data_IF_884296921760
#
_entry.id   IF_884296921760
#
_cell.length_a   1.000
_cell.length_b   1.000
_cell.length_c   1.000
_cell.angle_alpha   90.00
_cell.angle_beta   90.00
_cell.angle_gamma   90.00
#
_symmetry.space_group_name_H-M   'P 1'
#
loop_
_entity.id
_entity.type
_entity.pdbx_description
1 polymer ?
#
# COMPACT_ATOMS: atom_id res chain seq x y z
N UNK A 1 -48.27 -40.99 8.65
CA UNK A 1 -48.49 -39.90 7.85
C UNK A 1 -47.34 -39.24 7.94
N UNK A 2 -46.13 -39.59 6.23
CA UNK A 2 -44.85 -39.33 6.32
C UNK A 2 -44.66 -38.68 4.71
N UNK A 3 -45.66 -39.10 3.98
CA UNK A 3 -45.87 -38.75 2.66
C UNK A 3 -46.43 -36.96 2.24
N UNK A 4 -46.38 -36.32 3.25
CA UNK A 4 -46.97 -34.67 2.83
C UNK A 4 -46.06 -33.92 3.28
N UNK A 5 -44.79 -34.10 3.72
CA UNK A 5 -43.66 -33.35 4.27
C UNK A 5 -42.90 -32.49 2.75
N UNK A 6 -43.12 -33.40 2.10
CA UNK A 6 -42.03 -33.46 0.53
C UNK A 6 -42.54 -32.47 -0.54
N UNK A 7 -43.72 -32.16 -0.61
CA UNK A 7 -45.16 -31.72 -1.76
C UNK A 7 -44.97 -30.67 -1.40
N UNK A 8 -44.60 -29.61 -0.69
CA UNK A 8 -44.53 -27.84 -0.82
C UNK A 8 -43.59 -27.21 -0.87
N UNK A 9 -42.48 -27.94 -1.04
CA UNK A 9 -40.96 -27.12 -1.60
C UNK A 9 -40.62 -26.76 -3.18
N UNK A 10 -41.50 -26.83 -3.89
CA UNK A 10 -41.50 -26.92 -5.86
C UNK A 10 -41.81 -25.57 -6.10
N UNK A 11 -42.65 -24.34 -5.50
CA UNK A 11 -42.95 -23.07 -5.56
C UNK A 11 -42.22 -22.23 -5.79
N UNK A 12 -41.10 -21.99 -4.56
CA UNK A 12 -40.40 -21.30 -3.86
C UNK A 12 -39.49 -20.95 -4.99
N UNK A 13 -38.77 -19.99 -5.74
CA UNK A 13 -38.07 -19.78 -6.18
C UNK A 13 -36.86 -19.78 -4.99
N UNK A 14 -35.86 -20.96 -4.95
CA UNK A 14 -34.62 -21.40 -3.67
C UNK A 14 -34.73 -19.67 -2.96
N UNK A 15 -34.95 -19.13 -1.89
CA UNK A 15 -34.48 -18.09 -1.11
C UNK A 15 -33.07 -17.97 -1.66
N UNK A 16 -32.05 -19.03 -1.68
CA UNK A 16 -30.68 -18.70 -2.02
C UNK A 16 -30.34 -17.94 -3.49
N UNK A 17 -31.20 -18.28 -4.34
CA UNK A 17 -31.62 -18.01 -6.41
C UNK A 17 -31.94 -16.75 -6.10
N UNK A 18 -32.44 -16.48 -5.29
CA UNK A 18 -32.85 -14.88 -5.07
C UNK A 18 -31.40 -13.67 -4.32
N UNK A 19 -31.21 -14.73 -3.57
CA UNK A 19 -30.21 -13.76 -2.74
C UNK A 19 -28.66 -13.88 -3.96
N UNK A 20 -28.73 -14.89 -4.21
CA UNK A 20 -27.46 -15.00 -5.26
C UNK A 20 -27.76 -13.93 -6.62
N UNK A 21 -28.89 -13.89 -7.23
CA UNK A 21 -29.51 -13.20 -7.99
C UNK A 21 -28.91 -11.72 -8.08
N UNK A 22 -29.46 -11.29 -6.10
CA UNK A 22 -29.11 -9.97 -6.33
C UNK A 22 -27.51 -9.44 -6.25
N UNK A 23 -26.96 -10.48 -5.12
CA UNK A 23 -25.31 -10.02 -5.48
C UNK A 23 -24.90 -9.95 -7.10
N UNK A 24 -25.15 -10.90 -7.70
CA UNK A 24 -24.33 -10.76 -9.23
C UNK A 24 -24.91 -10.02 -9.72
N UNK A 25 -26.31 -9.09 -9.28
CA UNK A 25 -26.60 -7.95 -10.46
C UNK A 25 -25.31 -7.04 -9.75
N UNK A 26 -25.27 -6.99 -8.54
CA UNK A 26 -24.20 -5.70 -8.02
C UNK A 26 -22.77 -6.51 -8.18
N UNK A 27 -22.79 -7.30 -8.46
CA UNK A 27 -21.03 -8.04 -8.52
C UNK A 27 -20.99 -8.88 -9.87
N UNK A 28 -21.22 -8.49 -10.90
CA UNK A 28 -21.19 -9.54 -12.20
C UNK A 28 -20.51 -10.33 -12.43
N UNK A 29 -19.03 -10.16 -11.60
CA UNK A 29 -17.90 -10.53 -11.95
C UNK A 29 -17.53 -11.87 -10.90
N UNK A 30 -18.10 -11.70 -9.46
CA UNK A 30 -18.10 -12.79 -8.78
C UNK A 30 -18.71 -14.41 -9.09
N UNK A 31 -17.82 -14.75 -8.38
CA UNK A 31 -18.31 -16.30 -8.65
C UNK A 31 -18.81 -16.91 -7.32
N UNK A 32 -19.98 -17.63 -6.78
CA UNK A 32 -20.70 -17.92 -5.80
C UNK A 32 -21.16 -19.62 -6.21
N UNK A 33 -20.04 -20.25 -5.64
CA UNK A 33 -20.12 -21.51 -6.65
C UNK A 33 -20.50 -22.60 -4.82
N UNK A 34 -19.81 -21.70 -3.97
CA UNK A 34 -20.49 -22.86 -2.99
C UNK A 34 -21.56 -22.12 -1.77
N UNK A 35 -21.48 -22.32 -0.51
CA UNK A 35 -22.87 -21.52 0.48
C UNK A 35 -21.86 -21.00 1.53
N UNK A 36 -20.66 -20.95 1.55
CA UNK A 36 -19.41 -20.20 2.27
C UNK A 36 -19.08 -19.06 1.11
N UNK A 37 -19.09 -19.39 -0.23
CA UNK A 37 -18.97 -18.20 -0.90
C UNK A 37 -19.80 -16.81 -0.76
N UNK A 38 -21.29 -17.63 -1.00
CA UNK A 38 -22.74 -16.97 -0.79
C UNK A 38 -22.69 -16.29 0.59
N UNK A 39 -22.50 -16.13 1.74
CA UNK A 39 -22.30 -16.62 2.81
C UNK A 39 -21.25 -15.14 3.18
N UNK A 40 -20.27 -15.39 2.73
CA UNK A 40 -18.85 -13.80 2.36
C UNK A 40 -19.08 -12.88 1.72
N UNK A 41 -19.87 -13.12 0.60
CA UNK A 41 -20.92 -12.22 -0.36
C UNK A 41 -21.76 -11.37 0.48
N UNK A 42 -21.94 -12.15 0.99
CA UNK A 42 -23.64 -11.34 2.05
C UNK A 42 -22.84 -10.25 3.40
N UNK A 43 -22.12 -11.01 3.72
CA UNK A 43 -21.14 -9.89 4.91
C UNK A 43 -20.59 -9.03 4.43
N UNK A 44 -19.86 -9.33 3.26
CA UNK A 44 -19.00 -8.04 2.42
C UNK A 44 -20.65 -7.08 2.54
N UNK A 45 -21.66 -7.67 1.51
CA UNK A 45 -22.72 -6.82 1.11
C UNK A 45 -23.42 -5.87 2.36
N UNK A 46 -23.63 -6.52 3.37
CA UNK A 46 -24.01 -5.83 4.70
C UNK A 46 -23.42 -4.74 5.10
N UNK A 47 -21.24 -5.55 5.15
CA UNK A 47 -20.57 -4.45 5.96
C UNK A 47 -20.62 -3.27 5.00
N UNK A 48 -20.72 -3.15 3.80
CA UNK A 48 -20.57 -1.94 2.98
C UNK A 48 -21.89 -1.38 2.64
N UNK A 49 -23.09 -1.96 3.19
CA UNK A 49 -24.38 -1.35 3.27
C UNK A 49 -24.33 -0.27 4.80
N UNK A 50 -24.00 -1.02 5.42
CA UNK A 50 -23.89 -0.46 6.93
C UNK A 50 -22.87 0.97 6.84
N UNK A 51 -22.03 0.46 6.37
CA UNK A 51 -20.74 1.75 6.97
C UNK A 51 -21.32 3.26 5.62
N UNK A 52 -22.22 3.08 4.62
CA UNK A 52 -22.86 3.90 4.00
C UNK A 52 -24.08 4.19 4.12
N UNK A 53 -24.42 3.41 5.52
CA UNK A 53 -25.87 4.22 6.19
C UNK A 53 -25.37 5.04 7.16
N UNK A 54 -24.08 4.59 8.10
CA UNK A 54 -23.86 5.34 8.79
C UNK A 54 -23.40 7.05 8.83
N UNK A 55 -22.36 6.86 7.24
CA UNK A 55 -22.15 7.94 6.85
C UNK A 55 -23.32 8.88 6.43
N UNK A 56 -23.94 8.49 5.98
CA UNK A 56 -25.38 9.23 5.66
C UNK A 56 -26.07 9.67 6.34
N UNK A 57 -26.43 8.45 8.04
CA UNK A 57 -26.70 9.31 8.75
C UNK A 57 -26.33 10.46 9.97
N UNK A 58 -24.59 10.20 9.33
CA UNK A 58 -23.79 11.16 10.11
C UNK A 58 -24.01 12.40 9.62
N UNK A 59 -23.82 12.62 8.04
CA UNK A 59 -24.26 13.57 7.66
C UNK A 59 -25.42 14.30 7.53
N UNK A 60 -26.66 13.69 7.56
CA UNK A 60 -28.19 14.15 7.52
C UNK A 60 -27.96 14.77 9.24
N UNK A 61 -27.53 14.50 10.03
CA UNK A 61 -27.03 14.62 11.44
C UNK A 61 -26.54 15.92 11.71
N UNK A 62 -25.33 15.96 10.97
CA UNK A 62 -24.59 17.34 10.45
C UNK A 62 -25.49 18.40 10.01
N UNK A 63 -26.49 18.16 8.56
CA UNK A 63 -26.98 19.04 7.85
C UNK A 63 -27.78 19.44 8.91
N UNK A 64 -28.88 18.39 10.27
CA UNK A 64 -29.95 18.72 11.21
C UNK A 64 -29.83 19.64 11.74
N UNK A 65 -28.70 19.73 12.18
CA UNK A 65 -27.85 20.61 13.48
C UNK A 65 -27.45 21.89 12.81
N UNK A 66 -27.22 22.06 11.87
CA UNK A 66 -26.97 23.29 10.89
C UNK A 66 -28.05 23.28 10.98
N UNK A 67 -29.43 23.48 10.44
CA UNK A 67 -30.70 23.94 10.31
C UNK A 67 -30.89 24.20 11.38
N UNK A 68 -31.07 23.54 12.29
CA UNK A 68 -31.35 23.60 13.97
C UNK A 68 -30.66 25.21 14.05
N UNK A 69 -28.96 24.84 13.99
CA UNK A 69 -28.24 26.45 14.39
C UNK A 69 -28.89 27.29 13.99
N UNK A 70 -29.45 27.48 12.46
CA UNK A 70 -29.83 28.84 11.76
C UNK A 70 -30.96 28.11 10.96
N UNK A 71 -32.14 28.49 11.40
CA UNK A 71 -33.56 28.34 11.07
C UNK A 71 -33.58 29.04 9.81
N UNK A 72 -32.89 29.89 9.69
CA UNK A 72 -33.13 31.49 8.22
C UNK A 72 -32.40 30.62 7.36
N UNK A 73 -30.96 29.82 7.34
CA UNK A 73 -30.09 28.93 6.24
C UNK A 73 -30.82 28.15 5.77
N UNK A 74 -31.52 27.13 7.00
CA UNK A 74 -32.50 25.98 6.53
C UNK A 74 -33.86 26.80 5.34
N UNK A 75 -34.22 27.64 5.80
CA UNK A 75 -35.53 27.90 4.71
C UNK A 75 -35.09 28.56 3.38
N UNK A 76 -33.81 29.50 3.49
CA UNK A 76 -32.98 29.62 2.01
C UNK A 76 -32.45 28.28 1.93
N UNK A 77 -31.96 27.57 2.01
CA UNK A 77 -31.27 26.25 1.33
C UNK A 77 -33.35 25.73 0.61
N UNK A 78 -33.76 25.84 1.81
CA UNK A 78 -34.88 25.16 1.24
C UNK A 78 -35.42 25.88 -0.13
N UNK A 79 -35.94 26.88 -0.42
CA UNK A 79 -36.41 27.73 -1.39
C UNK A 79 -35.41 28.13 -3.04
N UNK A 80 -34.14 27.78 -2.46
CA UNK A 80 -33.00 27.82 -3.40
C UNK A 80 -33.25 26.07 -4.35
N UNK A 81 -33.24 25.13 -3.40
CA UNK A 81 -33.65 23.93 -3.84
C UNK A 81 -35.45 23.49 -4.58
N UNK A 82 -35.70 24.78 -4.19
CA UNK A 82 -37.02 24.73 -4.62
C UNK A 82 -37.62 25.38 -6.04
N UNK A 83 -35.74 25.90 -7.11
CA UNK A 83 -35.66 26.72 -8.11
C UNK A 83 -35.97 27.70 -7.69
N UNK A 84 -35.67 28.52 -6.85
CA UNK A 84 -35.89 30.21 -6.13
C UNK A 84 -34.13 30.85 -6.68
N UNK A 85 -34.68 31.79 -7.26
CA UNK A 85 -33.47 32.33 -7.19
C UNK A 85 -32.72 33.08 -5.74
N UNK A 86 -31.49 32.77 -5.71
CA UNK A 86 -30.63 32.23 -4.60
C UNK A 86 -30.26 33.64 -4.25
N UNK A 87 -30.42 34.94 -5.02
CA UNK A 87 -30.14 36.44 -4.53
C UNK A 87 -31.42 36.93 -4.27
N UNK A 88 -32.41 36.35 -4.60
CA UNK A 88 -33.77 37.09 -4.34
C UNK A 88 -34.22 36.11 -2.57
N UNK A 89 -33.80 35.06 -2.56
CA UNK A 89 -33.95 34.15 -1.46
C UNK A 89 -33.06 34.78 -0.06
N UNK A 90 -31.63 34.94 -0.68
CA UNK A 90 -30.42 35.46 0.17
C UNK A 90 -31.32 36.97 0.94
N UNK A 91 -31.84 37.64 -0.02
CA UNK A 91 -32.17 38.99 0.94
C UNK A 91 -33.68 38.91 1.31
N UNK A 92 -34.04 37.95 0.89
CA UNK A 92 -35.78 37.58 1.96
C UNK A 92 -35.10 37.46 3.55
N UNK A 93 -34.38 36.54 3.28
CA UNK A 93 -34.05 35.43 5.04
C UNK A 93 -33.01 36.48 5.46
N UNK A 94 -32.07 36.78 5.03
CA UNK A 94 -30.45 38.02 5.29
C UNK A 94 -30.96 39.14 5.30
N UNK A 95 -31.84 39.76 4.79
CA UNK A 95 -32.07 41.40 4.64
C UNK A 95 -31.39 42.09 3.77
N UNK A 96 -31.80 43.39 3.05
CA UNK A 96 -31.24 43.92 2.03
C UNK A 96 -29.97 44.74 3.00
N UNK A 97 -30.05 44.75 4.03
CA UNK A 97 -28.21 45.04 4.80
C UNK A 97 -26.99 44.50 4.01
N UNK A 98 -27.23 44.10 3.33
CA UNK A 98 -25.93 43.11 2.75
C UNK A 98 -25.79 43.44 1.53
N UNK A 99 -26.77 43.77 0.63
CA UNK A 99 -26.78 44.68 -0.42
C UNK A 99 -26.60 45.93 -0.13
N UNK A 100 -26.56 46.61 0.64
CA UNK A 100 -26.63 48.13 1.30
C UNK A 100 -25.19 48.59 1.73
N UNK A 101 -24.79 47.03 2.04
CA UNK A 101 -23.00 47.47 1.85
C UNK A 101 -22.62 48.65 0.73
N UNK A 102 -23.09 48.04 -0.42
CA UNK A 102 -22.86 49.14 -1.56
C UNK A 102 -22.26 50.78 -1.79
N UNK A 103 -23.44 51.01 -0.32
CA UNK A 103 -23.22 52.42 -0.25
C UNK A 103 -22.28 52.72 0.99
N UNK A 104 -21.74 52.18 1.37
CA UNK A 104 -20.73 52.04 2.88
C UNK A 104 -19.22 51.44 2.42
N UNK A 105 -18.09 52.18 1.63
CA UNK A 105 -16.83 52.11 1.04
C UNK A 105 -15.95 51.30 1.71
N UNK A 106 -16.30 51.32 3.53
CA UNK A 106 -15.57 50.29 4.02
C UNK A 106 -15.68 49.16 3.89
N UNK A 107 -17.38 48.89 4.27
CA UNK A 107 -18.15 47.39 4.81
C UNK A 107 -18.00 46.56 3.35
N UNK A 108 -17.82 47.50 2.05
CA UNK A 108 -17.54 47.04 0.35
C UNK A 108 -16.36 46.18 0.50
N UNK A 109 -15.42 46.66 0.88
CA UNK A 109 -13.86 46.73 1.05
C UNK A 109 -13.44 45.20 1.72
N UNK A 110 -14.26 44.61 3.24
CA UNK A 110 -14.30 43.70 3.99
C UNK A 110 -15.41 42.82 2.95
N UNK A 111 -16.47 42.80 2.32
CA UNK A 111 -17.11 41.98 1.36
C UNK A 111 -15.84 41.45 -0.02
N UNK A 112 -15.43 42.70 -0.67
CA UNK A 112 -14.24 42.19 -1.63
C UNK A 112 -13.29 41.06 -0.93
N UNK A 113 -12.37 42.01 0.08
CA UNK A 113 -11.55 40.94 0.64
C UNK A 113 -11.84 39.29 0.66
N UNK A 114 -12.86 39.04 1.39
CA UNK A 114 -14.07 37.93 1.58
C UNK A 114 -14.48 37.30 0.93
N UNK A 115 -14.76 37.69 -0.32
CA UNK A 115 -14.98 37.14 -1.96
C UNK A 115 -13.42 36.72 -2.56
N UNK A 116 -12.44 37.59 -2.33
CA UNK A 116 -11.00 37.05 -2.90
C UNK A 116 -10.46 36.04 -1.98
N UNK A 117 -10.66 35.75 -0.77
CA UNK A 117 -10.36 34.91 0.17
C UNK A 117 -11.50 33.16 -0.54
N UNK A 118 -12.40 33.66 -0.62
CA UNK A 118 -13.19 32.39 -1.04
C UNK A 118 -12.80 31.90 -2.38
N UNK A 119 -12.55 32.74 -3.53
CA UNK A 119 -12.19 32.37 -4.73
C UNK A 119 -10.74 31.92 -4.87
N UNK A 120 -9.59 32.68 -3.99
CA UNK A 120 -8.25 31.70 -3.81
C UNK A 120 -8.28 30.74 -3.08
N UNK A 121 -9.77 30.19 -2.03
CA UNK A 121 -9.60 29.05 -1.93
C UNK A 121 -10.28 27.88 -2.90
N UNK A 122 -11.23 28.67 -3.58
CA UNK A 122 -11.37 27.51 -4.83
C UNK A 122 -10.82 27.45 -5.52
N UNK A 123 -10.40 28.19 -6.20
CA UNK A 123 -8.85 27.84 -7.01
C UNK A 123 -8.12 27.28 -6.70
N UNK A 124 -7.26 27.28 -4.99
CA UNK A 124 -6.25 26.09 -4.68
C UNK A 124 -7.15 24.97 -3.96
N UNK A 125 -7.61 24.72 -4.13
CA UNK A 125 -9.07 23.80 -4.05
C UNK A 125 -9.13 22.48 -5.28
N UNK A 126 -9.45 23.10 -6.48
CA UNK A 126 -9.26 22.95 -7.67
C UNK A 126 -8.48 22.72 -8.44
N UNK A 127 -6.95 23.04 -7.95
CA UNK A 127 -5.68 22.92 -8.41
C UNK A 127 -5.17 21.96 -7.91
N UNK A 128 -5.35 21.49 -6.39
CA UNK A 128 -5.30 20.24 -5.53
C UNK A 128 -5.81 19.11 -5.92
N UNK A 129 -7.15 19.13 -6.65
CA UNK A 129 -7.87 18.08 -7.10
C UNK A 129 -7.79 17.70 -8.48
N UNK A 130 -7.22 18.86 -9.01
CA UNK A 130 -6.35 18.39 -10.65
C UNK A 130 -5.33 17.57 -10.71
N UNK A 131 -4.64 18.06 -9.26
CA UNK A 131 -3.05 17.61 -8.80
C UNK A 131 -3.40 15.93 -8.70
N UNK A 132 -4.40 15.78 -7.88
CA UNK A 132 -4.67 14.31 -7.25
C UNK A 132 -4.82 13.46 -8.08
N UNK A 133 -5.97 13.94 -9.28
CA UNK A 133 -6.39 13.20 -10.49
C UNK A 133 -5.56 12.82 -11.36
N UNK A 134 -4.51 13.94 -11.76
CA UNK A 134 -3.54 13.49 -12.14
C UNK A 134 -2.21 12.57 -11.87
N UNK A 135 -2.31 12.97 -10.29
CA UNK A 135 -1.22 11.64 -9.95
C UNK A 135 -1.98 10.48 -9.81
N UNK A 136 -3.26 10.27 -9.63
CA UNK A 136 -3.65 8.94 -9.35
C UNK A 136 -3.75 8.33 -10.79
N UNK A 137 -4.44 8.85 -12.31
CA UNK A 137 -3.79 8.67 -13.70
C UNK A 137 -2.45 8.40 -13.51
N UNK A 138 -1.39 8.90 -13.22
CA UNK A 138 -0.38 8.40 -13.52
C UNK A 138 0.35 7.38 -12.41
N UNK A 139 0.27 7.43 -11.13
CA UNK A 139 -0.02 6.03 -10.34
C UNK A 139 -0.03 4.91 -11.19
N UNK A 140 -1.62 4.96 -11.74
CA UNK A 140 -2.16 3.56 -11.89
C UNK A 140 -1.33 2.76 -12.97
N UNK A 141 -1.22 3.89 -13.96
CA UNK A 141 -0.16 3.50 -15.16
C UNK A 141 1.59 3.11 -14.25
N UNK A 142 1.78 3.46 -13.78
CA UNK A 142 3.20 3.46 -13.54
C UNK A 142 3.09 1.60 -12.59
N UNK A 143 1.60 1.81 -11.69
CA UNK A 143 1.90 0.78 -11.06
C UNK A 143 1.29 -0.57 -12.14
N UNK A 144 0.97 -0.38 -13.06
CA UNK A 144 0.48 -2.17 -14.22
C UNK A 144 1.96 -2.26 -14.93
N UNK A 145 3.13 -0.88 -14.70
CA UNK A 145 4.20 -1.18 -15.74
C UNK A 145 5.27 -1.74 -14.72
N UNK A 146 5.09 -1.45 -13.26
CA UNK A 146 5.73 -2.34 -12.48
C UNK A 146 5.29 -3.42 -12.08
N UNK A 147 4.04 -3.71 -12.20
CA UNK A 147 3.48 -5.32 -11.95
C UNK A 147 4.00 -6.31 -13.17
N UNK A 148 3.94 -5.36 -14.59
CA UNK A 148 4.25 -6.27 -15.51
C UNK A 148 5.78 -6.59 -15.48
N UNK A 149 6.93 -5.70 -14.86
CA UNK A 149 7.98 -6.10 -14.84
C UNK A 149 8.57 -6.66 -14.24
N UNK A 150 8.16 -6.72 -13.28
CA UNK A 150 7.89 -7.76 -11.67
C UNK A 150 7.25 -9.22 -12.05
N UNK A 151 6.30 -9.69 -13.47
CA UNK A 151 5.41 -10.75 -13.37
C UNK A 151 4.83 -10.78 -12.24
N UNK A 152 4.23 -9.94 -11.40
CA UNK A 152 3.83 -10.44 -10.61
C UNK A 152 1.90 -10.72 -10.86
N UNK A 153 1.24 -11.29 -10.07
CA UNK A 153 -0.33 -11.80 -10.08
C UNK A 153 -0.75 -10.39 -9.60
N UNK A 154 -2.15 -10.59 -9.61
CA UNK A 154 -3.39 -9.34 -9.00
C UNK A 154 -3.51 -9.72 -7.70
N UNK A 155 -3.12 -11.12 -7.20
CA UNK A 155 -3.49 -10.78 -5.64
C UNK A 155 -1.95 -10.17 -4.83
N UNK A 156 -0.89 -10.77 -5.53
CA UNK A 156 0.14 -10.68 -5.21
C UNK A 156 0.71 -9.07 -4.91
N UNK A 157 0.68 -8.31 -6.62
CA UNK A 157 0.24 -6.90 -6.15
C UNK A 157 -0.36 -6.09 -4.76
N UNK A 158 -2.10 -6.55 -4.85
CA UNK A 158 -2.63 -6.13 -4.16
C UNK A 158 -2.34 -5.98 -2.58
N UNK A 159 -1.52 -7.07 -2.17
CA UNK A 159 -0.77 -7.84 -0.94
C UNK A 159 0.80 -6.90 -0.75
N UNK A 160 1.02 -6.06 -1.92
CA UNK A 160 2.07 -5.44 -2.03
C UNK A 160 2.03 -4.07 -1.63
N UNK A 161 0.70 -3.82 -2.88
CA UNK A 161 0.50 -2.31 -2.39
C UNK A 161 -0.16 -2.28 -0.74
N UNK A 162 -0.64 -2.99 -0.19
CA UNK A 162 -1.71 -2.75 1.32
C UNK A 162 -0.39 -2.60 2.12
N UNK A 163 0.81 -3.69 2.10
CA UNK A 163 2.20 -3.29 2.49
C UNK A 163 2.69 -2.10 2.66
N UNK A 164 2.55 -1.11 1.05
CA UNK A 164 3.28 0.01 0.90
C UNK A 164 2.25 1.34 1.54
N UNK A 165 0.91 1.16 1.67
CA UNK A 165 -0.12 2.00 1.86
C UNK A 165 0.26 1.60 4.00
N UNK A 166 0.49 0.66 4.64
CA UNK A 166 0.85 0.65 5.76
C UNK A 166 1.66 1.28 6.04
N UNK A 167 2.83 0.71 5.56
CA UNK A 167 4.35 1.57 5.84
C UNK A 167 3.97 3.34 5.29
N UNK A 168 3.42 3.82 4.87
CA UNK A 168 3.17 5.70 4.27
C UNK A 168 2.49 5.93 5.67
N UNK A 169 1.68 5.00 6.24
CA UNK A 169 0.44 5.73 7.09
C UNK A 169 1.35 5.68 8.36
N UNK A 170 2.10 4.60 8.49
CA UNK A 170 3.45 4.79 9.82
C UNK A 170 3.57 6.05 9.67
N UNK A 171 4.79 5.79 8.98
CA UNK A 171 5.26 7.17 8.28
C UNK A 171 4.75 8.71 8.63
N UNK A 172 3.51 8.66 7.88
CA UNK A 172 2.88 9.96 7.72
C UNK A 172 2.50 10.75 9.19
N UNK A 173 1.85 9.39 10.26
CA UNK A 173 1.60 9.43 11.36
C UNK A 173 2.95 10.00 12.35
N UNK A 174 4.31 9.28 11.76
CA UNK A 174 5.40 9.89 12.63
C UNK A 174 5.64 8.13 14.00
N UNK A 175 5.07 7.26 13.41
CA UNK A 175 4.98 6.37 14.01
C UNK A 175 6.20 5.33 13.74
N UNK A 176 7.30 5.53 14.11
CA UNK A 176 8.35 4.93 13.35
C UNK A 176 9.20 3.89 14.48
N UNK A 177 8.43 2.67 13.62
CA UNK A 177 8.27 1.20 14.41
C UNK A 177 9.90 0.48 13.86
N UNK A 178 10.40 0.24 15.12
CA UNK A 178 11.77 -0.96 14.67
C UNK A 178 11.45 -1.87 13.53
N UNK A 179 9.89 -2.17 12.98
CA UNK A 179 9.90 -3.08 11.85
C UNK A 179 9.82 -2.07 10.60
N UNK A 180 9.44 -0.74 10.70
CA UNK A 180 9.23 0.22 9.49
C UNK A 180 10.65 0.62 9.29
N UNK A 181 11.80 0.63 9.88
CA UNK A 181 12.85 1.22 10.27
C UNK A 181 13.48 0.20 9.09
N UNK A 182 13.19 -1.49 10.06
CA UNK A 182 14.33 -2.38 10.01
C UNK A 182 13.98 -2.69 7.68
N UNK A 183 12.20 -2.67 7.39
CA UNK A 183 12.09 -2.57 6.57
C UNK A 183 12.52 -1.68 5.22
N UNK A 184 12.83 -0.08 5.55
CA UNK A 184 13.28 0.86 4.90
C UNK A 184 15.05 0.71 4.67
N UNK A 185 15.86 0.03 5.92
CA UNK A 185 16.85 -0.61 5.88
C UNK A 185 17.67 -1.40 4.60
N UNK A 186 16.53 -2.41 5.02
CA UNK A 186 16.50 -3.87 4.36
C UNK A 186 16.48 -3.38 2.86
N UNK A 187 15.61 -2.45 2.66
CA UNK A 187 15.56 -1.52 0.90
C UNK A 187 16.63 -1.01 0.66
N UNK A 188 16.95 0.00 1.20
CA UNK A 188 18.42 0.76 0.49
C UNK A 188 19.44 -0.35 0.58
N UNK A 189 19.29 -1.69 1.39
CA UNK A 189 20.96 -2.29 0.96
C UNK A 189 20.42 -3.57 0.35
N UNK A 190 19.64 -3.86 -0.34
CA UNK A 190 19.12 -5.04 -1.20
C UNK A 190 20.01 -5.50 -2.12
N UNK A 191 20.34 -4.83 -2.81
CA UNK A 191 21.24 -4.77 -4.01
C UNK A 191 22.56 -5.25 -3.53
N UNK A 192 23.13 -4.21 -2.47
CA UNK A 192 24.66 -4.74 -2.03
C UNK A 192 24.59 -5.93 -1.22
N UNK A 193 23.40 -6.60 -0.18
CA UNK A 193 23.16 -7.75 -0.10
C UNK A 193 23.33 -9.00 -0.21
N UNK A 194 22.68 -8.72 -1.45
CA UNK A 194 22.51 -10.13 -2.15
C UNK A 194 24.26 -10.25 -3.64
N UNK A 195 24.88 -9.31 -3.63
CA UNK A 195 25.61 -8.85 -4.18
C UNK A 195 27.10 -9.67 -3.00
N UNK A 196 26.83 -9.53 -2.00
CA UNK A 196 27.60 -9.74 -1.30
C UNK A 196 27.33 -11.42 -0.54
N UNK A 197 26.08 -12.11 -0.64
CA UNK A 197 25.87 -13.60 -0.43
C UNK A 197 26.02 -14.26 -1.58
N UNK A 198 26.22 -13.63 -2.74
CA UNK A 198 26.66 -14.53 -3.60
C UNK A 198 27.99 -15.06 -3.93
N UNK A 199 28.83 -13.90 -3.49
CA UNK A 199 30.21 -13.91 -3.50
C UNK A 199 30.71 -14.78 -2.58
N UNK A 200 30.12 -14.88 -1.37
CA UNK A 200 30.05 -15.25 0.32
C UNK A 200 29.63 -17.23 -0.15
N UNK A 201 28.99 -17.30 -1.40
CA UNK A 201 28.07 -18.44 -1.16
C UNK A 201 28.90 -19.08 -2.73
N UNK A 202 29.43 -18.51 -3.43
CA UNK A 202 30.53 -18.35 -4.62
C UNK A 202 32.02 -19.08 -3.38
N UNK A 203 32.64 -18.41 -2.96
CA UNK A 203 33.48 -18.55 -2.56
C UNK A 203 33.84 -19.70 -1.19
N UNK A 204 32.38 -20.48 -0.49
CA UNK A 204 32.02 -21.31 -0.10
C UNK A 204 31.73 -22.79 -0.45
N UNK A 205 30.75 -21.92 -1.77
CA UNK A 205 31.28 -23.68 -3.10
C UNK A 205 32.76 -24.43 -3.40
N UNK A 206 33.51 -23.29 -3.44
CA UNK A 206 34.94 -23.70 -3.83
C UNK A 206 35.62 -23.85 -2.98
N UNK A 207 35.41 -23.37 -1.51
CA UNK A 207 35.87 -24.37 -0.31
C UNK A 207 35.43 -25.72 -0.41
N UNK A 208 34.28 -25.76 -0.19
CA UNK A 208 33.64 -26.95 -0.10
C UNK A 208 34.14 -27.99 -1.72
N UNK A 209 34.30 -27.82 -2.16
CA UNK A 209 34.99 -28.22 -3.67
C UNK A 209 36.27 -28.69 -3.35
N UNK A 210 37.02 -27.87 -3.22
CA UNK A 210 38.69 -28.29 -3.05
C UNK A 210 38.67 -29.06 -1.62
N UNK A 211 37.72 -29.64 -0.62
CA UNK A 211 37.82 -30.75 0.99
C UNK A 211 37.35 -31.66 0.56
N UNK A 212 36.14 -31.48 -0.72
CA UNK A 212 35.56 -32.84 -1.44
C UNK A 212 36.95 -33.38 -2.39
N UNK A 213 37.58 -32.81 -3.06
CA UNK A 213 38.94 -33.04 -4.11
C UNK A 213 39.88 -33.33 -2.85
N UNK A 214 40.01 -32.73 -2.33
CA UNK A 214 41.46 -33.35 -1.01
C UNK A 214 40.76 -34.23 -0.60
N UNK A 215 39.59 -34.87 -0.19
CA UNK A 215 39.11 -36.23 0.20
C UNK A 215 38.99 -37.54 -0.64
N UNK A 216 39.28 -37.15 -1.49
CA UNK A 216 39.36 -38.46 -2.85
C UNK A 216 40.55 -38.49 -3.18
N UNK A 217 41.83 -37.54 -3.32
CA UNK A 217 43.07 -37.72 -3.14
C UNK A 217 43.42 -38.33 -1.76
N UNK A 218 43.23 -38.52 -0.83
CA UNK A 218 43.65 -39.47 0.54
C UNK A 218 43.49 -40.77 0.27
N UNK A 219 42.66 -41.35 -1.03
CA UNK A 219 42.02 -42.81 -1.01
C UNK A 219 43.52 -43.66 -1.51
N UNK A 220 44.24 -43.01 -1.98
CA UNK A 220 45.61 -44.80 -2.42
C UNK A 220 46.99 -43.67 -1.83
N UNK A 221 47.91 -43.34 -0.86
CA UNK A 221 48.62 -42.59 -0.59
C UNK A 221 50.05 -43.99 -0.55
N UNK A 222 50.39 -44.36 -1.96
CA UNK A 222 51.92 -45.15 -2.30
C UNK A 222 52.44 -44.23 -3.50
N UNK A 223 53.10 -43.12 -3.30
CA UNK A 223 54.20 -42.58 -4.56
C UNK A 223 55.14 -43.57 -5.02
N UNK A 224 55.09 -43.64 -6.30
CA UNK A 224 55.77 -44.89 -6.95
C UNK A 224 57.57 -44.70 -7.05
N UNK A 225 57.48 -45.54 -6.03
CA UNK A 225 59.10 -45.53 -5.61
C UNK A 225 59.99 -45.71 -6.31
N UNK A 226 60.68 -44.72 -6.82
CA UNK A 226 61.70 -45.11 -7.91
C UNK A 226 63.26 -45.47 -7.40
N UNK A 227 63.55 -46.51 -7.18
CA UNK A 227 64.74 -46.86 -7.03
C UNK A 227 66.37 -46.12 -7.93
N UNK A 228 67.18 -46.13 -7.10
CA UNK A 228 68.51 -46.35 -7.48
C UNK A 228 69.53 -45.18 -6.86
N UNK A 229 70.40 -45.06 -6.32
CA UNK A 229 70.98 -43.89 -5.18
C UNK A 229 72.56 -43.65 -5.91
N UNK A 230 72.80 -42.89 -5.02
CA UNK A 230 74.59 -43.18 -5.06
C UNK A 230 75.17 -40.95 -4.10
N UNK A 231 75.33 -41.21 -3.10
CA UNK A 231 76.07 -40.67 -2.63
C UNK A 231 77.27 -39.92 -3.05
N UNK A 232 77.49 -38.65 -3.77
CA UNK A 232 79.05 -38.11 -3.67
C UNK A 232 78.65 -36.49 -3.21
N UNK A 233 79.19 -36.08 -2.00
CA UNK A 233 79.73 -34.70 -1.50
C UNK A 233 80.14 -33.82 -2.14
N UNK A 234 79.62 -33.61 -3.23
CA UNK A 234 79.71 -32.09 -3.70
C UNK A 234 79.97 -30.57 -2.75
N UNK A 235 80.64 -30.08 -2.48
CA UNK A 235 81.08 -28.81 -1.63
C UNK A 235 80.91 -27.70 -2.75
N UNK A 236 79.38 -27.21 -1.92
CA UNK A 236 79.58 -25.65 -1.54
C UNK A 236 78.10 -25.77 -1.51
N UNK A 237 77.76 -25.09 0.13
CA UNK A 237 76.62 -24.38 0.20
C UNK A 237 76.31 -24.32 1.88
N UNK A 238 76.68 -23.60 2.78
CA UNK A 238 76.35 -23.09 4.00
C UNK A 238 75.45 -23.17 4.69
N UNK A 239 74.99 -23.33 5.61
CA UNK A 239 74.00 -23.70 6.82
C UNK A 239 73.15 -22.68 7.51
N UNK A 240 71.97 -22.08 6.85
CA UNK A 240 71.47 -21.39 7.78
C UNK A 240 69.77 -21.56 7.84
N UNK A 241 69.14 -22.18 8.58
CA UNK A 241 67.78 -22.14 8.79
C UNK A 241 67.22 -20.55 9.67
N UNK A 242 66.43 -20.20 8.94
CA UNK A 242 66.00 -18.86 10.19
C UNK A 242 64.33 -18.47 9.61
N UNK A 243 63.12 -19.11 9.68
CA UNK A 243 62.11 -18.10 9.78
C UNK A 243 62.09 -17.09 9.58
N UNK A 244 61.63 -15.93 9.14
CA UNK A 244 61.11 -14.59 9.24
C UNK A 244 60.05 -14.35 9.98
N UNK A 245 59.90 -14.49 11.07
CA UNK A 245 58.14 -13.94 11.76
C UNK A 245 58.35 -12.95 11.30
N UNK A 246 57.09 -12.23 10.59
CA UNK A 246 56.54 -10.75 10.48
C UNK A 246 56.40 -10.01 12.28
N UNK A 247 57.09 -9.22 12.57
CA UNK A 247 56.97 -8.64 13.60
C UNK A 247 55.60 -7.95 13.70
N UNK A 248 55.04 -8.02 14.98
CA UNK A 248 53.79 -7.57 15.22
C UNK A 248 54.40 -5.82 15.82
N UNK A 249 53.21 -4.87 15.54
CA UNK A 249 52.51 -3.42 15.96
C UNK A 249 52.67 -3.06 17.44
N UNK A 250 53.02 -4.34 18.26
CA UNK A 250 52.98 -3.82 19.32
C UNK A 250 54.29 -4.57 20.47
N UNK A 251 55.76 -4.32 19.23
CA UNK A 251 56.58 -4.33 19.48
C UNK A 251 57.62 -3.06 19.29
N UNK A 252 56.96 -2.05 19.83
CA UNK A 252 57.32 -0.09 19.93
C UNK A 252 57.58 0.29 18.02
#
# INVERSE_FOLDING_TARGET
MEKNYQKENRNLRKSRDLLVERILHRYPARRVDSDDDLFDALEEYDSYRNERYERLADDQSKLCKLFMSNPKMGAFISDVIGGEDALIACVRYFGKDMLDCAEDEGRMAEVRKANDEYLSRMARFGELENQMRENLKNSTRCMERFKSEKGMSDEEFEGFLDRVYHLCNHVFMGELNDEVLGLLFKGLYYDRDLSCAEREAEVRGRNERIVFEKRERNGDSLPPLRNGGSFEPDADLSPVFGNRRRRSVWDL
#
